data_IF_227474166704
#
_entry.id   IF_227474166704
#
_cell.length_a   1.000
_cell.length_b   1.000
_cell.length_c   1.000
_cell.angle_alpha   90.00
_cell.angle_beta   90.00
_cell.angle_gamma   90.00
#
_symmetry.space_group_name_H-M   'P 1'
#
loop_
_entity.id
_entity.type
_entity.pdbx_description
1 polymer ?
#
# COMPACT_ATOMS: atom_id res chain seq x y z
N UNK A 1 -40.10 -41.02 -11.23
CA UNK A 1 -40.46 -42.61 -10.29
C UNK A 1 -38.70 -42.38 -10.26
N UNK A 2 -38.41 -42.01 -8.82
CA UNK A 2 -38.17 -43.04 -7.25
C UNK A 2 -37.45 -43.58 -7.66
N UNK A 3 -36.71 -43.81 -7.15
CA UNK A 3 -35.93 -44.12 -6.44
C UNK A 3 -35.53 -45.71 -5.76
N UNK A 4 -34.67 -46.11 -5.67
CA UNK A 4 -33.42 -45.51 -4.40
C UNK A 4 -32.43 -46.61 -4.20
N UNK A 5 -30.93 -46.18 -3.50
CA UNK A 5 -30.17 -46.91 -2.63
C UNK A 5 -29.11 -47.51 -2.67
N UNK A 6 -27.95 -46.76 -2.38
CA UNK A 6 -26.88 -47.39 -1.98
C UNK A 6 -26.80 -48.61 -1.24
N UNK A 7 -25.31 -49.55 -1.32
CA UNK A 7 -24.79 -49.80 -0.31
C UNK A 7 -23.46 -49.78 -0.35
N UNK A 8 -22.60 -49.43 0.32
CA UNK A 8 -21.21 -49.35 0.80
C UNK A 8 -20.88 -50.62 1.36
N UNK A 9 -19.64 -51.28 1.17
CA UNK A 9 -18.81 -51.99 1.91
C UNK A 9 -17.20 -51.58 1.36
N UNK A 10 -16.15 -52.08 2.55
CA UNK A 10 -14.75 -50.98 2.19
C UNK A 10 -13.44 -52.46 1.36
N UNK A 11 -12.70 -52.12 1.68
CA UNK A 11 -11.11 -53.00 1.47
C UNK A 11 -10.48 -51.91 2.65
N UNK A 12 -10.58 -52.16 3.91
CA UNK A 12 -8.77 -52.05 4.61
C UNK A 12 -7.74 -53.33 4.13
N UNK A 13 -6.48 -52.67 3.76
CA UNK A 13 -5.31 -53.80 3.72
C UNK A 13 -4.35 -52.68 4.67
N UNK A 14 -3.83 -53.71 5.73
CA UNK A 14 -2.50 -53.06 6.78
C UNK A 14 -1.53 -53.51 6.31
N UNK A 15 -0.70 -52.80 6.77
CA UNK A 15 0.71 -52.66 6.96
C UNK A 15 1.57 -52.85 5.95
N UNK A 16 3.14 -52.51 5.66
CA UNK A 16 3.64 -52.13 6.81
C UNK A 16 5.07 -51.55 6.60
N UNK A 17 6.05 -50.63 7.61
CA UNK A 17 7.26 -50.35 7.43
C UNK A 17 8.28 -49.50 6.23
N UNK A 18 8.44 -48.62 6.84
CA UNK A 18 9.87 -48.36 6.17
C UNK A 18 10.54 -47.74 5.10
N UNK A 19 11.09 -46.38 5.00
CA UNK A 19 12.21 -46.30 4.31
C UNK A 19 11.91 -44.46 4.44
N UNK A 20 12.49 -44.33 5.67
CA UNK A 20 12.61 -42.65 5.99
C UNK A 20 14.05 -41.91 5.24
N UNK A 21 13.30 -41.34 4.21
CA UNK A 21 14.84 -40.39 3.37
C UNK A 21 14.62 -39.13 4.24
N UNK A 22 15.99 -38.42 4.52
CA UNK A 22 16.30 -37.54 5.50
C UNK A 22 16.32 -36.38 4.99
N UNK A 23 15.27 -35.17 5.32
CA UNK A 23 15.13 -34.09 4.71
C UNK A 23 16.25 -33.28 5.46
N UNK A 24 16.94 -32.82 4.88
CA UNK A 24 18.33 -32.10 5.36
C UNK A 24 18.04 -30.66 5.38
N UNK A 25 17.65 -30.39 6.60
CA UNK A 25 17.40 -29.12 7.40
C UNK A 25 18.77 -28.47 7.48
N UNK A 26 19.19 -27.20 6.78
CA UNK A 26 20.39 -26.58 7.24
C UNK A 26 20.02 -25.70 8.15
N UNK A 27 20.56 -25.76 9.49
CA UNK A 27 20.99 -25.32 10.28
C UNK A 27 21.39 -23.33 10.22
N UNK A 28 20.94 -22.31 10.04
CA UNK A 28 21.19 -21.14 9.80
C UNK A 28 21.91 -20.87 11.20
N UNK A 29 23.56 -20.83 11.25
CA UNK A 29 24.30 -20.16 12.05
C UNK A 29 25.42 -20.42 10.96
N UNK A 30 25.82 -19.17 10.81
CA UNK A 30 27.12 -18.16 10.30
C UNK A 30 27.24 -17.68 9.28
N UNK A 31 27.24 -16.39 9.33
CA UNK A 31 27.75 -14.83 8.96
C UNK A 31 27.68 -13.75 9.54
N UNK A 32 28.44 -13.14 10.69
CA UNK A 32 28.54 -12.20 10.97
C UNK A 32 29.91 -11.65 11.24
N UNK A 33 30.51 -11.29 10.40
CA UNK A 33 32.12 -10.64 10.92
C UNK A 33 32.48 -9.37 9.54
N UNK A 34 32.72 -8.08 9.90
CA UNK A 34 33.32 -7.14 9.26
C UNK A 34 31.78 -6.48 8.90
N UNK A 35 31.77 -5.39 9.46
CA UNK A 35 33.28 -4.21 9.83
C UNK A 35 32.56 -3.53 11.44
N UNK A 36 33.46 -3.59 12.52
CA UNK A 36 33.54 -2.37 13.79
C UNK A 36 34.71 -1.35 12.78
N UNK A 37 34.34 -0.24 13.76
CA UNK A 37 35.36 0.00 14.80
C UNK A 37 35.33 0.80 15.84
N UNK A 38 35.85 0.32 17.08
CA UNK A 38 36.07 0.15 17.92
C UNK A 38 37.14 0.71 18.49
N UNK A 39 37.79 2.01 18.79
CA UNK A 39 39.17 2.83 19.47
C UNK A 39 38.62 3.76 19.40
N UNK A 40 39.03 5.24 20.75
CA UNK A 40 39.65 4.76 21.88
C UNK A 40 39.52 6.36 22.39
N UNK A 41 38.98 6.29 23.57
CA UNK A 41 39.50 7.42 24.32
C UNK A 41 40.94 6.71 25.19
N UNK A 42 41.87 7.65 25.33
CA UNK A 42 41.79 8.13 26.65
C UNK A 42 42.49 9.74 26.52
N UNK A 43 42.00 10.08 27.89
CA UNK A 43 42.63 11.46 28.98
C UNK A 43 44.23 11.92 28.57
N UNK A 44 44.52 13.32 28.62
CA UNK A 44 45.55 14.02 30.07
C UNK A 44 45.14 15.11 29.89
N UNK A 45 45.58 15.86 31.34
CA UNK A 45 45.41 17.28 31.55
C UNK A 45 47.12 18.22 31.39
N UNK A 46 46.84 18.96 31.21
CA UNK A 46 48.28 20.14 32.11
C UNK A 46 47.66 21.26 31.69
N UNK A 47 47.10 22.58 32.63
CA UNK A 47 47.71 23.14 32.71
C UNK A 47 47.63 24.51 32.60
N UNK A 48 47.50 25.97 32.66
CA UNK A 48 47.32 26.49 33.76
C UNK A 48 46.71 27.77 33.73
N UNK A 49 45.95 28.45 34.88
CA UNK A 49 45.54 29.44 35.36
C UNK A 49 45.83 30.90 34.51
N UNK A 50 44.80 32.20 34.53
CA UNK A 50 44.30 33.00 35.66
C UNK A 50 43.29 33.81 35.05
N UNK A 51 42.56 33.98 36.41
CA UNK A 51 42.11 35.96 36.21
C UNK A 51 41.05 36.08 36.29
N UNK A 52 40.05 36.30 37.22
CA UNK A 52 38.71 36.75 37.61
C UNK A 52 39.23 38.17 37.76
N UNK A 53 39.18 39.64 38.03
CA UNK A 53 37.47 39.43 38.19
C UNK A 53 36.77 40.76 37.22
N UNK A 54 34.96 40.64 37.21
CA UNK A 54 33.77 41.89 37.45
C UNK A 54 34.55 43.23 36.53
N UNK A 55 33.05 43.47 35.99
CA UNK A 55 32.32 44.43 36.14
C UNK A 55 31.43 44.33 35.26
N UNK A 56 29.71 44.77 35.73
CA UNK A 56 28.49 45.56 35.01
C UNK A 56 29.01 46.15 33.44
N UNK A 57 28.45 46.13 32.63
CA UNK A 57 27.09 46.59 32.56
C UNK A 57 26.53 46.66 31.28
N UNK A 58 24.88 46.67 31.18
CA UNK A 58 24.40 46.96 30.00
C UNK A 58 23.91 48.17 29.46
N UNK A 59 24.21 48.50 28.09
CA UNK A 59 23.45 49.43 27.47
C UNK A 59 23.44 50.12 26.08
N UNK A 60 22.50 49.72 24.81
CA UNK A 60 22.49 49.57 23.93
C UNK A 60 22.14 51.20 23.40
N UNK A 61 23.86 51.37 22.89
CA UNK A 61 22.44 52.85 22.14
C UNK A 61 23.18 52.74 20.94
N UNK A 62 22.28 53.52 19.50
CA UNK A 62 21.74 53.78 18.32
C UNK A 62 23.17 53.92 17.69
N UNK A 63 23.67 53.46 16.11
CA UNK A 63 24.29 53.97 14.93
C UNK A 63 23.75 54.51 13.94
N UNK A 64 23.46 55.90 13.08
CA UNK A 64 22.91 55.84 12.42
C UNK A 64 24.03 55.44 11.36
N UNK A 65 23.48 55.53 10.08
CA UNK A 65 23.65 56.00 8.39
C UNK A 65 24.54 55.12 7.56
N UNK A 66 23.63 54.28 6.55
CA UNK A 66 23.67 55.32 4.80
C UNK A 66 24.76 54.06 4.59
N UNK A 67 24.27 53.42 3.08
CA UNK A 67 24.05 52.13 2.61
C UNK A 67 25.26 51.99 1.49
N UNK A 68 26.11 51.34 1.46
CA UNK A 68 27.28 50.90 0.15
C UNK A 68 26.72 49.37 -0.31
N UNK A 69 25.53 48.87 -0.75
CA UNK A 69 25.16 47.66 -1.03
C UNK A 69 24.49 47.60 -2.46
N UNK A 70 24.36 48.99 -3.65
CA UNK A 70 23.24 48.96 -4.64
C UNK A 70 23.33 48.60 -5.72
N UNK A 71 24.98 48.25 -6.20
CA UNK A 71 25.57 47.77 -7.51
C UNK A 71 25.34 46.23 -7.68
N UNK A 72 25.82 45.59 -6.07
CA UNK A 72 25.63 44.23 -6.33
C UNK A 72 24.10 43.19 -6.50
N UNK A 73 23.16 43.76 -5.92
CA UNK A 73 22.20 43.15 -5.89
C UNK A 73 21.63 43.37 -7.64
N UNK A 74 21.73 44.43 -8.50
CA UNK A 74 21.72 44.92 -9.87
C UNK A 74 22.09 43.46 -10.58
N UNK A 75 23.20 43.62 -10.47
CA UNK A 75 23.74 42.15 -11.40
C UNK A 75 23.52 41.16 -11.19
N UNK A 76 23.34 40.84 -10.02
CA UNK A 76 22.39 39.39 -9.59
C UNK A 76 21.06 39.24 -10.14
N UNK A 77 20.23 40.63 -10.58
CA UNK A 77 19.00 40.42 -10.83
C UNK A 77 18.96 40.51 -12.52
N UNK A 78 19.95 40.86 -12.92
CA UNK A 78 20.14 41.04 -14.69
C UNK A 78 20.89 39.33 -14.58
N UNK A 79 21.79 38.80 -14.27
CA UNK A 79 22.08 37.82 -14.09
C UNK A 79 21.08 36.59 -14.32
N UNK A 80 19.96 36.71 -13.36
CA UNK A 80 19.01 35.98 -13.33
C UNK A 80 17.70 36.10 -14.57
N UNK A 81 17.52 37.27 -14.79
CA UNK A 81 16.39 37.32 -16.12
C UNK A 81 17.33 36.85 -16.98
N UNK A 82 18.44 36.88 -17.02
CA UNK A 82 19.14 36.41 -18.62
C UNK A 82 19.42 35.03 -19.02
N UNK A 83 19.36 34.36 -17.66
CA UNK A 83 18.88 32.87 -17.27
C UNK A 83 17.86 32.01 -17.67
N UNK A 84 16.48 33.05 -16.98
CA UNK A 84 15.28 32.80 -17.33
C UNK A 84 15.10 33.10 -18.83
N UNK A 85 15.20 33.76 -19.59
CA UNK A 85 15.37 34.08 -21.27
C UNK A 85 16.12 32.81 -21.78
N UNK A 86 17.11 32.17 -21.69
CA UNK A 86 18.03 31.45 -21.78
C UNK A 86 17.07 29.84 -21.83
N UNK A 87 16.73 29.96 -21.20
CA UNK A 87 15.69 28.36 -20.62
C UNK A 87 14.44 28.75 -21.18
N UNK A 88 14.07 30.01 -21.08
CA UNK A 88 12.63 29.97 -21.94
C UNK A 88 12.67 30.12 -23.68
N UNK A 89 14.13 30.27 -24.27
CA UNK A 89 14.35 30.18 -25.52
C UNK A 89 14.79 28.32 -25.79
N UNK A 90 15.73 27.26 -24.65
CA UNK A 90 16.25 26.59 -24.59
C UNK A 90 14.75 25.49 -25.09
N UNK A 91 13.27 25.69 -24.15
CA UNK A 91 12.02 25.20 -23.90
C UNK A 91 11.33 25.44 -25.40
N UNK A 92 11.11 26.72 -25.79
CA UNK A 92 10.25 26.71 -27.22
C UNK A 92 11.69 26.09 -28.45
N UNK A 93 13.12 25.95 -28.25
CA UNK A 93 13.95 25.28 -28.88
C UNK A 93 13.51 23.69 -29.01
N UNK A 94 13.18 23.36 -28.09
CA UNK A 94 12.63 21.96 -27.32
C UNK A 94 11.20 21.51 -28.32
N UNK A 95 10.36 22.66 -28.21
CA UNK A 95 8.86 22.03 -29.12
C UNK A 95 9.25 22.53 -30.40
N UNK A 96 9.75 23.12 -30.69
CA UNK A 96 10.31 22.96 -32.29
C UNK A 96 11.24 21.81 -33.19
N UNK A 97 12.21 21.32 -32.13
CA UNK A 97 13.57 20.54 -32.39
C UNK A 97 13.08 19.30 -31.87
N UNK A 98 11.92 19.10 -31.02
CA UNK A 98 11.16 17.66 -30.77
C UNK A 98 10.76 17.05 -32.28
N UNK A 99 11.76 15.95 -33.47
CA UNK A 99 10.84 15.77 -34.39
C UNK A 99 9.52 15.22 -34.06
N UNK A 100 8.77 16.18 -34.96
CA UNK A 100 7.28 15.59 -35.39
C UNK A 100 7.59 13.91 -35.51
N UNK A 101 6.41 13.21 -34.69
CA UNK A 101 6.60 12.05 -34.58
C UNK A 101 5.49 12.06 -36.19
N UNK A 102 6.11 11.36 -37.17
CA UNK A 102 5.43 11.13 -37.83
C UNK A 102 4.09 10.39 -37.93
N UNK A 103 3.24 10.36 -38.03
CA UNK A 103 1.92 9.44 -37.87
C UNK A 103 1.89 8.58 -38.85
N UNK A 104 2.69 7.45 -39.39
CA UNK A 104 2.67 6.41 -40.07
C UNK A 104 1.15 6.24 -40.87
N UNK A 105 1.48 5.88 -42.00
CA UNK A 105 -0.45 5.51 -42.81
C UNK A 105 -0.39 4.45 -42.38
N UNK A 106 -0.78 3.99 -40.68
CA UNK A 106 -1.72 3.50 -40.45
C UNK A 106 -3.02 3.48 -39.93
N UNK A 107 -3.22 4.61 -39.60
CA UNK A 107 -4.22 6.00 -38.65
C UNK A 107 -5.09 6.06 -39.76
N UNK A 108 -5.12 6.39 -40.65
CA UNK A 108 -6.17 6.97 -41.69
C UNK A 108 -7.15 6.03 -42.46
N UNK A 109 -7.17 4.98 -42.05
CA UNK A 109 -8.03 4.09 -42.43
C UNK A 109 -8.94 3.53 -41.19
N UNK A 110 -8.78 4.08 -40.02
CA UNK A 110 -9.79 4.25 -39.09
C UNK A 110 -10.40 5.25 -38.81
N UNK A 111 -10.42 6.50 -39.83
CA UNK A 111 -11.45 7.71 -39.50
C UNK A 111 -12.26 7.56 -40.85
N UNK A 112 -12.44 6.79 -41.37
CA UNK A 112 -13.51 6.06 -42.31
C UNK A 112 -14.71 5.08 -42.13
N UNK A 113 -14.30 4.18 -41.33
CA UNK A 113 -15.07 3.29 -40.68
C UNK A 113 -15.66 4.22 -39.43
N UNK A 114 -16.14 5.19 -38.88
CA UNK A 114 -16.68 5.59 -37.98
C UNK A 114 -18.32 6.48 -38.12
N UNK A 115 -18.37 6.40 -39.35
CA UNK A 115 -19.71 6.83 -40.18
C UNK A 115 -20.99 5.72 -40.47
N UNK A 116 -20.80 4.70 -39.70
CA UNK A 116 -21.50 3.61 -40.07
C UNK A 116 -21.68 3.04 -38.77
N UNK A 117 -21.19 3.45 -37.54
CA UNK A 117 -21.11 2.77 -36.25
C UNK A 117 -22.96 3.60 -35.40
N UNK A 118 -23.95 2.78 -35.87
CA UNK A 118 -25.18 3.31 -35.48
C UNK A 118 -25.15 3.52 -33.97
N UNK A 119 -25.68 4.38 -34.01
CA UNK A 119 -26.18 5.18 -31.99
C UNK A 119 -26.04 4.28 -31.40
N UNK A 120 -24.33 3.61 -30.70
CA UNK A 120 -24.15 3.22 -29.35
C UNK A 120 -25.61 4.33 -28.12
N UNK A 121 -26.43 3.44 -28.25
CA UNK A 121 -27.27 4.18 -27.37
C UNK A 121 -26.60 4.48 -25.79
N UNK A 122 -26.02 5.65 -25.52
CA UNK A 122 -25.83 6.27 -24.05
C UNK A 122 -27.21 6.13 -23.45
N UNK A 123 -27.14 4.89 -22.53
CA UNK A 123 -28.08 4.42 -21.75
C UNK A 123 -27.63 5.23 -20.54
N UNK A 124 -28.26 5.94 -19.87
CA UNK A 124 -27.82 7.53 -19.25
C UNK A 124 -27.09 6.91 -18.24
N UNK A 125 -26.24 7.93 -17.67
CA UNK A 125 -25.32 7.38 -16.25
C UNK A 125 -26.33 7.39 -14.95
N UNK A 126 -26.07 5.95 -14.40
CA UNK A 126 -26.82 5.18 -13.60
C UNK A 126 -26.12 5.38 -12.32
N UNK A 127 -26.97 5.70 -11.11
CA UNK A 127 -26.39 5.93 -9.80
C UNK A 127 -25.57 4.88 -9.05
N UNK A 128 -24.57 4.70 -9.01
CA UNK A 128 -23.53 3.30 -8.73
C UNK A 128 -23.90 2.94 -7.02
N UNK A 129 -24.42 2.06 -7.13
CA UNK A 129 -25.21 1.72 -5.71
C UNK A 129 -24.91 -0.28 -6.38
N UNK A 130 -24.88 -1.11 -4.93
CA UNK A 130 -25.72 -2.59 -5.41
C UNK A 130 -26.38 -2.50 -5.40
N UNK A 131 -27.53 -2.47 -5.56
CA UNK A 131 -29.18 -2.20 -5.77
C UNK A 131 -29.51 -2.05 -7.22
N UNK A 132 -28.47 -0.86 -7.52
CA UNK A 132 -28.57 -0.25 -9.29
C UNK A 132 -27.61 -1.37 -10.01
N UNK A 133 -26.90 -1.68 -9.84
CA UNK A 133 -25.98 -2.96 -10.06
C UNK A 133 -26.49 -4.32 -10.22
N UNK A 134 -27.58 -4.84 -9.29
CA UNK A 134 -28.07 -6.11 -9.09
C UNK A 134 -29.71 -5.83 -10.13
N UNK A 135 -30.22 -4.66 -10.10
CA UNK A 135 -31.25 -4.13 -11.08
C UNK A 135 -30.52 -4.64 -12.71
N UNK A 136 -29.58 -3.84 -13.25
CA UNK A 136 -29.39 -3.81 -13.98
C UNK A 136 -28.78 -5.12 -14.38
N UNK A 137 -28.33 -6.29 -13.27
CA UNK A 137 -27.83 -7.85 -14.18
C UNK A 137 -29.31 -8.41 -13.98
N UNK A 138 -30.59 -7.59 -13.81
CA UNK A 138 -31.76 -8.58 -13.77
C UNK A 138 -32.29 -8.38 -15.16
N UNK A 139 -31.84 -7.00 -15.99
CA UNK A 139 -32.60 -6.60 -17.03
C UNK A 139 -31.73 -7.29 -18.56
N UNK A 140 -30.40 -8.12 -18.06
CA UNK A 140 -29.39 -8.82 -18.69
C UNK A 140 -30.12 -9.78 -19.02
N UNK A 141 -29.62 -10.53 -20.72
CA UNK A 141 -29.67 -12.06 -20.94
C UNK A 141 -28.88 -12.70 -20.05
N UNK A 142 -29.45 -14.22 -19.42
CA UNK A 142 -28.80 -14.97 -18.62
C UNK A 142 -27.45 -15.54 -19.21
N UNK A 143 -27.29 -15.83 -20.32
CA UNK A 143 -25.75 -15.87 -20.56
C UNK A 143 -25.08 -14.78 -21.24
N UNK A 144 -25.39 -13.95 -21.10
CA UNK A 144 -25.02 -12.52 -21.56
C UNK A 144 -23.67 -12.39 -20.95
N UNK A 145 -22.81 -11.55 -21.59
CA UNK A 145 -21.74 -11.86 -21.31
C UNK A 145 -21.53 -9.97 -20.40
N UNK A 146 -22.57 -9.51 -21.04
CA UNK A 146 -22.99 -8.33 -19.82
C UNK A 146 -23.32 -8.62 -18.43
N UNK A 147 -24.07 -9.80 -18.44
CA UNK A 147 -24.57 -9.89 -17.07
C UNK A 147 -23.65 -10.74 -16.31
N UNK A 148 -22.33 -11.15 -16.90
CA UNK A 148 -21.29 -11.87 -16.09
C UNK A 148 -20.47 -10.36 -15.71
N UNK A 149 -20.35 -9.48 -16.34
CA UNK A 149 -19.71 -8.18 -16.40
C UNK A 149 -20.39 -8.25 -15.11
N UNK A 150 -21.73 -7.91 -14.76
CA UNK A 150 -22.83 -7.45 -14.18
C UNK A 150 -22.49 -8.20 -12.78
N UNK A 151 -22.69 -9.68 -12.40
CA UNK A 151 -21.99 -10.20 -11.67
C UNK A 151 -21.07 -9.90 -10.98
N UNK A 152 -19.66 -9.92 -12.10
CA UNK A 152 -18.67 -10.03 -11.38
C UNK A 152 -18.69 -8.46 -10.71
N UNK A 153 -19.23 -7.40 -11.15
CA UNK A 153 -18.66 -6.09 -10.70
C UNK A 153 -19.99 -6.03 -8.95
N UNK A 154 -20.49 -6.76 -9.12
CA UNK A 154 -21.66 -6.66 -7.69
C UNK A 154 -20.87 -7.51 -6.72
N UNK A 155 -20.14 -8.61 -6.97
CA UNK A 155 -19.29 -9.48 -5.80
C UNK A 155 -17.97 -8.57 -5.38
N UNK A 156 -17.54 -8.18 -6.14
CA UNK A 156 -16.47 -7.38 -6.37
C UNK A 156 -16.16 -5.99 -5.63
N UNK A 157 -17.30 -5.29 -5.91
CA UNK A 157 -17.85 -3.90 -5.52
C UNK A 157 -18.30 -4.22 -4.03
N UNK A 158 -19.16 -5.41 -3.79
CA UNK A 158 -19.51 -5.53 -2.45
C UNK A 158 -18.56 -5.80 -1.48
N UNK A 159 -16.93 -6.29 -2.08
CA UNK A 159 -15.92 -5.84 -1.03
C UNK A 159 -14.89 -5.07 -1.11
N UNK A 160 -15.68 -3.91 -1.56
CA UNK A 160 -14.75 -2.97 -1.59
C UNK A 160 -14.87 -1.70 -0.04
N UNK A 161 -13.99 -1.41 0.27
CA UNK A 161 -13.99 -0.45 1.26
C UNK A 161 -15.03 1.07 0.85
N UNK A 162 -15.54 1.41 2.00
CA UNK A 162 -16.49 2.71 1.77
C UNK A 162 -16.22 3.46 1.18
N UNK A 163 -14.80 3.97 1.38
CA UNK A 163 -14.41 5.13 0.08
C UNK A 163 -14.17 4.79 -0.51
N UNK A 164 -14.02 3.71 -1.38
CA UNK A 164 -14.24 3.30 -2.77
C UNK A 164 -15.99 3.61 -3.53
N UNK A 165 -16.55 2.60 -2.34
CA UNK A 165 -18.11 2.36 -2.95
C UNK A 165 -18.57 4.33 -2.83
N UNK A 166 -18.25 5.13 -1.67
CA UNK A 166 -18.91 6.42 -2.10
C UNK A 166 -18.23 7.22 -2.99
N UNK A 167 -17.14 7.15 -3.81
CA UNK A 167 -16.86 8.00 -4.13
C UNK A 167 -16.29 7.51 -6.02
N UNK A 168 -16.43 6.46 -6.01
CA UNK A 168 -16.31 5.38 -7.70
C UNK A 168 -17.18 5.84 -8.66
N UNK A 169 -16.64 5.47 -10.29
CA UNK A 169 -16.51 5.62 -11.64
C UNK A 169 -16.70 4.18 -11.74
N UNK A 170 -17.53 3.46 -12.37
CA UNK A 170 -17.74 2.25 -12.77
C UNK A 170 -17.85 2.17 -14.16
N UNK A 171 -17.16 1.66 -15.17
CA UNK A 171 -17.02 1.60 -16.29
C UNK A 171 -17.56 0.63 -16.68
N UNK A 172 -18.55 -0.81 -17.46
CA UNK A 172 -18.19 -1.79 -17.65
C UNK A 172 -18.58 -1.81 -19.32
N UNK A 173 -17.42 -2.68 -19.57
CA UNK A 173 -16.97 -2.92 -21.50
C UNK A 173 -17.15 -4.14 -21.73
N UNK A 174 -18.18 -4.89 -22.19
CA UNK A 174 -18.52 -6.10 -22.24
C UNK A 174 -20.14 -6.27 -23.51
N UNK A 175 -18.97 -7.04 -24.69
CA UNK A 175 -19.28 -8.02 -25.78
C UNK A 175 -19.39 -6.56 -26.51
N UNK A 176 -19.13 -5.59 -26.94
CA UNK A 176 -19.24 -4.22 -27.39
C UNK A 176 -19.98 -3.39 -27.12
N UNK A 177 -21.29 -3.33 -25.72
CA UNK A 177 -21.73 -2.78 -25.02
C UNK A 177 -20.85 -2.18 -23.70
N UNK A 178 -21.35 -0.63 -23.68
CA UNK A 178 -20.71 -0.11 -22.64
C UNK A 178 -22.17 0.56 -21.56
N UNK A 179 -21.42 0.21 -20.32
CA UNK A 179 -22.42 1.04 -19.42
C UNK A 179 -21.52 1.64 -17.99
N UNK A 180 -22.70 2.46 -17.67
CA UNK A 180 -21.76 3.45 -16.60
C UNK A 180 -22.45 3.70 -15.36
N UNK A 181 -21.87 3.49 -14.02
CA UNK A 181 -22.27 3.86 -13.22
C UNK A 181 -21.69 4.83 -12.21
N UNK A 182 -22.29 5.98 -11.50
CA UNK A 182 -21.59 6.82 -10.88
C UNK A 182 -22.07 7.37 -9.40
N UNK A 183 -21.25 7.15 -8.40
CA UNK A 183 -21.08 7.38 -6.72
C UNK A 183 -20.17 8.45 -6.58
N UNK A 184 -20.80 9.51 -5.87
CA UNK A 184 -20.21 10.39 -5.34
C UNK A 184 -20.04 11.59 -6.55
N UNK A 185 -18.44 11.82 -6.47
CA UNK A 185 -17.83 12.46 -7.44
C UNK A 185 -17.12 11.74 -8.56
N UNK A 186 -16.54 10.30 -8.02
CA UNK A 186 -16.67 9.30 -9.58
C UNK A 186 -15.09 9.63 -9.38
N UNK A 187 -14.21 10.15 -8.40
CA UNK A 187 -13.03 10.29 -8.36
C UNK A 187 -11.95 9.03 -8.90
N UNK A 188 -12.91 7.22 -8.06
CA UNK A 188 -12.10 6.30 -7.94
C UNK A 188 -12.61 5.66 -9.15
N UNK A 189 -11.69 5.29 -10.24
CA UNK A 189 -11.95 4.72 -11.59
C UNK A 189 -11.96 3.24 -11.17
N UNK A 190 -13.26 2.63 -12.21
CA UNK A 190 -13.27 1.53 -11.84
C UNK A 190 -13.82 0.58 -13.04
N UNK A 191 -12.66 -0.44 -13.87
CA UNK A 191 -12.85 -0.40 -15.26
C UNK A 191 -13.58 -2.45 -14.63
N UNK A 192 -15.01 -3.12 -15.51
CA UNK A 192 -14.85 -4.07 -15.71
C UNK A 192 -14.65 -4.43 -17.41
N UNK A 193 -14.25 -5.39 -17.55
CA UNK A 193 -13.88 -5.38 -18.88
C UNK A 193 -14.20 -6.97 -19.56
N UNK A 194 -14.61 -7.39 -20.39
CA UNK A 194 -14.91 -8.94 -20.83
C UNK A 194 -13.68 -9.08 -21.96
N UNK A 195 -12.82 -10.55 -21.39
CA UNK A 195 -11.40 -10.50 -22.09
C UNK A 195 -11.01 -12.09 -21.99
N UNK A 196 -11.24 -12.69 -22.79
CA UNK A 196 -10.85 -13.95 -23.29
C UNK A 196 -11.77 -14.80 -22.38
N UNK A 197 -13.52 -14.43 -22.56
CA UNK A 197 -14.25 -14.83 -21.92
C UNK A 197 -14.84 -15.05 -20.50
N UNK A 198 -13.78 -14.27 -20.14
CA UNK A 198 -14.30 -14.24 -18.72
C UNK A 198 -13.93 -12.26 -18.66
N UNK A 199 -14.83 -11.77 -17.28
CA UNK A 199 -15.19 -10.34 -17.16
C UNK A 199 -13.95 -10.30 -15.82
N UNK A 200 -13.40 -9.40 -16.44
CA UNK A 200 -11.87 -8.26 -15.37
C UNK A 200 -12.19 -7.52 -14.85
N UNK A 201 -12.26 -7.51 -13.40
CA UNK A 201 -12.16 -6.62 -12.59
C UNK A 201 -11.43 -6.01 -12.34
N UNK A 202 -10.98 -4.09 -12.48
CA UNK A 202 -9.73 -3.55 -12.60
C UNK A 202 -10.17 -2.33 -11.85
N UNK A 203 -9.44 -1.93 -11.22
CA UNK A 203 -9.72 -0.26 -10.14
C UNK A 203 -8.21 0.08 -9.79
N UNK A 204 -8.32 1.89 -10.03
CA UNK A 204 -7.40 2.54 -10.35
C UNK A 204 -6.76 2.34 -8.68
N UNK A 205 -5.40 2.17 -8.49
CA UNK A 205 -5.00 2.34 -6.76
C UNK A 205 -3.98 2.89 -7.22
N UNK A 206 -3.94 4.32 -8.16
CA UNK A 206 -3.03 4.99 -8.13
C UNK A 206 -2.63 6.14 -6.85
N UNK A 207 -3.82 6.46 -5.96
CA UNK A 207 -4.34 7.03 -4.90
C UNK A 207 -3.80 5.78 -4.14
N UNK A 208 -2.83 6.68 -3.01
CA UNK A 208 -2.18 5.37 -1.66
C UNK A 208 -3.51 5.18 -1.06
N UNK A 209 -3.93 6.22 -0.52
CA UNK A 209 -5.13 5.76 0.47
C UNK A 209 -6.18 4.49 -0.11
N UNK A 210 -6.43 4.79 -1.82
CA UNK A 210 -7.15 3.72 -1.87
C UNK A 210 -6.60 1.71 -1.53
N UNK A 211 -4.94 2.09 -2.26
CA UNK A 211 -4.32 0.90 -2.01
C UNK A 211 -4.54 0.28 -0.57
N UNK A 212 -4.03 1.52 -0.02
CA UNK A 212 -3.99 1.13 1.80
C UNK A 212 -5.55 0.34 2.10
N UNK A 213 -6.22 0.97 1.61
CA UNK A 213 -7.90 0.91 2.35
C UNK A 213 -8.17 -0.80 1.76
N UNK A 214 -7.48 -0.32 0.34
CA UNK A 214 -7.73 -2.19 -0.27
C UNK A 214 -6.76 -3.39 0.60
N UNK A 215 -5.78 -2.90 1.35
CA UNK A 215 -4.87 -3.99 1.95
C UNK A 215 -5.87 -4.70 2.87
N UNK A 216 -6.51 -3.92 3.25
CA UNK A 216 -7.28 -4.75 5.10
C UNK A 216 -8.35 -5.68 4.51
N UNK A 217 -8.77 -5.58 3.18
CA UNK A 217 -9.98 -6.38 2.47
C UNK A 217 -9.74 -8.16 2.96
N UNK A 218 -8.76 -8.57 2.79
CA UNK A 218 -8.53 -9.87 3.27
C UNK A 218 -7.33 -10.12 3.95
N UNK A 219 -7.51 -11.07 4.81
CA UNK A 219 -6.09 -12.00 5.76
C UNK A 219 -4.71 -11.78 4.94
N UNK A 220 -4.04 -11.38 5.19
CA UNK A 220 -2.43 -11.80 4.63
C UNK A 220 -1.63 -13.13 5.39
N UNK A 221 -0.84 -13.68 4.33
CA UNK A 221 -0.05 -14.58 5.28
C UNK A 221 0.85 -13.54 6.48
N UNK A 222 1.07 -13.96 7.30
CA UNK A 222 1.45 -13.67 8.50
C UNK A 222 3.33 -14.31 8.15
N UNK A 223 3.95 -13.16 8.14
CA UNK A 223 5.26 -13.14 7.69
C UNK A 223 6.30 -11.83 7.94
N UNK A 224 7.58 -11.71 8.19
CA UNK A 224 8.07 -10.19 8.30
C UNK A 224 8.49 -9.79 7.12
N UNK A 225 8.47 -10.88 5.75
CA UNK A 225 8.89 -10.57 4.37
C UNK A 225 7.19 -9.88 3.93
N UNK A 226 5.94 -10.37 4.22
CA UNK A 226 4.71 -9.49 4.19
C UNK A 226 4.28 -8.31 4.47
N UNK A 227 5.13 -8.31 5.92
CA UNK A 227 4.73 -7.05 6.51
C UNK A 227 5.29 -6.15 6.39
N UNK A 228 6.63 -6.27 5.86
CA UNK A 228 7.59 -5.47 5.52
C UNK A 228 7.36 -5.40 3.98
N UNK A 229 6.80 -5.68 3.22
CA UNK A 229 6.51 -5.49 1.87
C UNK A 229 5.20 -4.41 2.11
N UNK A 230 4.63 -4.76 2.59
CA UNK A 230 2.91 -3.80 3.34
C UNK A 230 3.68 -2.20 3.48
N UNK A 231 4.63 -2.22 4.54
CA UNK A 231 5.40 -1.12 4.88
C UNK A 231 6.18 -0.56 3.56
N UNK A 232 6.56 -0.88 2.71
CA UNK A 232 7.61 0.08 1.55
C UNK A 232 6.31 0.00 0.62
N UNK A 233 4.91 -0.66 0.85
CA UNK A 233 4.09 -0.04 -0.55
C UNK A 233 3.17 0.75 0.08
N UNK A 234 3.74 1.88 1.43
CA UNK A 234 3.24 2.88 1.83
C UNK A 234 4.46 3.96 1.18
N UNK A 235 3.59 5.00 1.01
CA UNK A 235 4.29 5.86 0.31
C UNK A 235 5.11 6.71 1.21
N UNK A 236 5.96 6.90 0.38
CA UNK A 236 7.29 7.25 1.69
C UNK A 236 7.57 8.44 2.23
N UNK A 237 6.89 9.61 1.55
CA UNK A 237 6.44 11.01 1.53
C UNK A 237 5.62 11.38 2.78
N UNK A 238 5.31 10.41 3.75
CA UNK A 238 4.33 10.60 5.08
C UNK A 238 4.06 12.12 5.60
N UNK A 239 5.26 12.70 5.12
CA UNK A 239 4.97 13.89 5.80
C UNK A 239 3.86 15.06 5.23
N UNK A 240 3.43 14.84 4.18
CA UNK A 240 2.14 15.35 3.57
C UNK A 240 1.38 15.10 3.34
N UNK A 241 0.93 13.23 3.66
CA UNK A 241 0.13 13.06 3.53
C UNK A 241 -0.74 12.30 4.86
N UNK A 242 -2.07 12.32 5.03
CA UNK A 242 -2.99 12.53 6.12
C UNK A 242 -2.51 11.44 7.51
N UNK A 243 -2.23 12.27 8.45
CA UNK A 243 -2.11 11.77 9.73
C UNK A 243 -2.47 10.06 9.80
N UNK A 244 -3.32 9.65 9.57
CA UNK A 244 -4.01 8.22 9.02
C UNK A 244 -3.11 7.24 8.77
N UNK A 245 -2.19 7.59 7.53
CA UNK A 245 -0.80 6.69 7.20
C UNK A 245 0.33 6.69 7.63
N UNK A 246 0.71 7.65 8.70
CA UNK A 246 1.53 8.18 9.42
C UNK A 246 1.71 7.04 10.75
N UNK A 247 0.41 6.96 11.15
CA UNK A 247 0.14 6.20 12.14
C UNK A 247 0.32 4.67 11.85
N UNK A 248 0.18 4.22 10.46
CA UNK A 248 0.10 2.87 9.67
C UNK A 248 1.29 2.23 10.23
N UNK A 249 1.95 3.43 9.92
CA UNK A 249 3.71 2.93 9.71
C UNK A 249 4.63 2.99 10.52
N UNK A 250 3.92 3.65 12.16
CA UNK A 250 4.20 3.79 13.05
C UNK A 250 3.74 2.09 13.52
N UNK A 251 2.83 1.68 13.13
CA UNK A 251 2.12 0.33 13.62
C UNK A 251 2.87 -0.73 13.07
N UNK A 252 3.19 -0.99 11.96
CA UNK A 252 3.54 -1.77 11.32
C UNK A 252 5.46 -1.82 11.41
N UNK A 253 5.79 -0.48 11.82
CA UNK A 253 7.49 -0.79 12.46
C UNK A 253 7.65 -1.20 14.32
N UNK A 254 6.41 -0.96 14.77
CA UNK A 254 6.56 -1.94 15.71
C UNK A 254 6.11 -2.66 15.77
N UNK A 255 5.37 -3.75 14.83
CA UNK A 255 5.04 -4.96 14.57
C UNK A 255 6.18 -5.38 14.16
N UNK A 256 7.29 -5.12 13.16
CA UNK A 256 8.32 -5.64 12.85
C UNK A 256 9.64 -5.66 14.03
N UNK A 257 9.38 -4.83 15.35
CA UNK A 257 10.19 -5.00 16.06
C UNK A 257 9.66 -5.88 17.61
N UNK A 258 8.53 -6.28 17.43
CA UNK A 258 7.79 -7.20 18.74
C UNK A 258 7.99 -8.36 18.08
N UNK A 259 7.30 -8.72 17.32
CA UNK A 259 6.95 -9.92 16.31
C UNK A 259 7.83 -10.63 16.37
N UNK A 260 9.13 -10.62 15.84
CA UNK A 260 10.61 -11.58 15.69
C UNK A 260 11.06 -12.08 17.71
N UNK A 261 10.34 -11.01 18.39
CA UNK A 261 10.75 -11.37 19.59
C UNK A 261 9.63 -12.31 20.86
N UNK A 262 8.26 -13.06 19.76
CA UNK A 262 7.65 -13.71 19.97
C UNK A 262 8.04 -15.02 20.27
N UNK A 263 7.25 -16.44 20.90
CA UNK A 263 7.94 -17.39 21.14
C UNK A 263 7.65 -18.35 19.62
N UNK A 264 8.25 -19.10 19.06
CA UNK A 264 8.13 -19.32 18.12
C UNK A 264 6.55 -20.53 17.73
N UNK A 265 6.26 -21.26 19.10
CA UNK A 265 4.77 -21.81 19.16
C UNK A 265 3.46 -20.96 18.71
N UNK A 266 3.89 -19.58 19.41
CA UNK A 266 2.74 -18.26 18.93
C UNK A 266 2.98 -17.44 17.53
N UNK A 267 4.33 -17.25 17.25
CA UNK A 267 4.36 -17.25 15.71
C UNK A 267 4.01 -18.31 14.85
N UNK A 268 4.27 -19.14 14.75
CA UNK A 268 3.25 -20.19 14.03
C UNK A 268 2.01 -20.48 14.28
N UNK A 269 1.12 -20.12 14.93
CA UNK A 269 0.22 -20.01 14.77
C UNK A 269 -0.83 -18.64 15.27
N UNK A 270 -0.30 -17.60 15.18
CA UNK A 270 -0.75 -16.51 14.95
C UNK A 270 -1.65 -15.62 14.47
N UNK A 271 -2.82 -15.23 14.98
CA UNK A 271 -3.37 -14.14 14.08
C UNK A 271 -3.10 -12.50 14.72
N UNK A 272 -2.83 -11.66 14.10
CA UNK A 272 -2.07 -10.68 13.93
C UNK A 272 -2.75 -9.47 13.34
N UNK A 273 -3.26 -8.21 14.36
CA UNK A 273 -4.80 -7.38 13.72
C UNK A 273 -3.25 -6.13 13.85
N UNK A 274 -3.45 -5.34 12.87
CA UNK A 274 -2.48 -4.00 13.29
C UNK A 274 -4.06 -2.99 12.74
N UNK A 275 -4.55 -2.09 13.71
CA UNK A 275 -5.54 -0.95 13.77
C UNK A 275 -4.99 0.19 14.04
N UNK A 276 -4.69 0.91 12.95
CA UNK A 276 -4.02 1.70 13.05
C UNK A 276 -4.19 3.24 12.01
N UNK A 277 -4.69 4.38 12.04
CA UNK A 277 -4.87 4.89 11.08
C UNK A 277 -5.92 5.04 10.04
N UNK A 278 -6.72 4.23 10.94
CA UNK A 278 -8.44 4.19 10.79
C UNK A 278 -8.46 2.86 9.29
N UNK A 279 -7.35 2.12 9.80
CA UNK A 279 -7.29 0.53 8.22
C UNK A 279 -7.10 -0.15 9.60
N UNK A 280 -7.47 -1.56 9.15
CA UNK A 280 -7.45 -2.49 9.81
C UNK A 280 -6.39 -3.71 8.77
N UNK A 281 -5.40 -4.73 9.13
CA UNK A 281 -4.43 -5.24 8.64
C UNK A 281 -4.55 -6.23 9.52
N UNK A 282 -4.81 -7.93 8.92
CA UNK A 282 -5.15 -8.74 9.37
C UNK A 282 -3.96 -9.90 8.54
N UNK A 283 -2.89 -10.31 9.56
CA UNK A 283 -2.08 -11.30 9.01
C UNK A 283 -2.14 -12.36 10.13
N UNK A 284 -2.11 -14.13 9.33
CA UNK A 284 -2.89 -14.81 9.51
C UNK A 284 -1.16 -16.22 9.57
N UNK A 285 -1.09 -16.60 10.69
CA UNK A 285 0.08 -18.02 10.44
C UNK A 285 -0.95 -19.34 11.01
N UNK A 286 -0.72 -20.20 10.61
CA UNK A 286 -1.40 -21.45 11.20
C UNK A 286 -2.96 -21.06 11.02
N UNK A 287 -3.30 -21.36 12.32
CA UNK A 287 -5.06 -21.64 12.22
C UNK A 287 -5.27 -20.09 12.81
N UNK A 288 -4.50 -19.65 13.45
CA UNK A 288 -4.32 -17.83 14.12
C UNK A 288 -5.60 -18.17 15.44
N UNK A 289 -5.04 -18.86 16.31
CA UNK A 289 -5.57 -19.28 17.45
C UNK A 289 -4.62 -18.29 18.91
N UNK A 290 -3.61 -18.17 17.98
CA UNK A 290 -3.15 -16.65 19.11
C UNK A 290 -3.48 -15.34 18.60
N UNK A 291 -3.93 -14.19 19.27
CA UNK A 291 -4.25 -13.27 18.75
C UNK A 291 -3.04 -12.12 19.66
N UNK A 292 -2.24 -11.33 18.32
CA UNK A 292 -1.80 -10.13 18.61
C UNK A 292 -2.52 -8.96 18.08
N UNK A 293 -2.72 -8.11 19.13
CA UNK A 293 -3.01 -6.73 18.45
C UNK A 293 -1.95 -5.92 18.70
N UNK A 294 -2.11 -4.90 17.60
CA UNK A 294 -1.13 -3.34 17.46
C UNK A 294 -2.04 -2.22 17.29
N UNK A 295 -1.68 -1.60 18.00
CA UNK A 295 -3.35 -0.38 17.61
C UNK A 295 -2.37 0.73 18.47
N UNK A 296 -2.96 2.43 18.07
CA UNK A 296 -2.63 3.57 19.05
C UNK A 296 -3.31 3.38 19.77
N UNK A 297 -2.98 4.02 21.51
CA UNK A 297 -3.60 4.55 22.33
C UNK A 297 -2.52 5.40 22.63
N UNK A 298 -3.60 6.41 23.55
CA UNK A 298 -2.72 7.76 23.74
C UNK A 298 -1.29 8.24 23.35
N UNK A 299 -1.50 8.02 22.17
CA UNK A 299 -0.75 8.62 21.27
C UNK A 299 0.48 7.64 21.02
N UNK A 300 0.56 6.33 21.55
CA UNK A 300 1.68 5.44 21.91
C UNK A 300 1.39 4.82 21.13
N UNK A 301 2.28 3.65 20.14
CA UNK A 301 1.72 2.07 19.66
C UNK A 301 2.03 1.28 20.52
N UNK A 302 1.18 0.55 20.90
CA UNK A 302 0.69 -0.72 21.85
C UNK A 302 0.55 -1.85 20.85
N UNK A 303 1.79 -2.86 21.45
CA UNK A 303 1.46 -4.01 20.76
C UNK A 303 1.36 -5.21 22.49
N UNK A 304 0.03 -5.97 21.85
CA UNK A 304 -0.47 -6.20 22.83
C UNK A 304 -0.72 -8.11 22.41
N UNK A 305 -0.33 -8.95 23.14
CA UNK A 305 -0.54 -10.50 22.90
C UNK A 305 -1.71 -10.76 23.99
N UNK A 306 -2.54 -11.20 23.51
CA UNK A 306 -3.97 -11.96 24.20
C UNK A 306 -2.96 -12.84 25.20
N UNK A 307 -3.54 -13.01 26.06
CA UNK A 307 -2.84 -13.91 27.27
C UNK A 307 -3.78 -15.47 26.74
N UNK A 308 -3.19 -16.21 26.38
CA UNK A 308 -3.54 -17.96 26.15
C UNK A 308 -2.28 -18.24 27.03
N UNK A 309 -2.61 -19.69 27.95
CA UNK A 309 -1.94 -20.86 28.63
C UNK A 309 -1.19 -21.11 27.74
N UNK A 310 -1.01 -21.38 26.69
CA UNK A 310 0.03 -21.49 26.16
C UNK A 310 1.02 -20.72 25.57
N UNK A 311 0.75 -19.33 25.16
CA UNK A 311 1.70 -18.29 25.39
C UNK A 311 2.51 -17.56 26.64
N UNK A 312 1.83 -18.05 27.72
CA UNK A 312 2.25 -17.73 29.24
C UNK A 312 3.47 -18.88 29.14
N UNK A 313 3.16 -20.02 29.15
CA UNK A 313 4.25 -20.94 29.56
C UNK A 313 5.54 -20.44 28.60
N UNK A 314 5.19 -20.60 27.35
CA UNK A 314 6.14 -20.40 26.08
C UNK A 314 7.65 -19.17 26.64
N UNK A 315 6.78 -18.06 27.13
CA UNK A 315 7.58 -17.08 28.06
C UNK A 315 8.62 -17.36 28.95
N UNK A 316 7.85 -17.74 29.74
CA UNK A 316 8.69 -18.37 31.29
C UNK A 316 9.83 -19.41 30.72
N UNK A 317 9.58 -20.43 29.72
CA UNK A 317 10.61 -21.00 29.29
C UNK A 317 11.81 -20.66 28.72
N UNK A 318 11.71 -19.34 27.85
CA UNK A 318 12.10 -19.01 26.87
C UNK A 318 13.63 -18.48 27.79
N UNK A 319 13.91 -18.44 28.68
CA UNK A 319 15.46 -17.82 29.57
C UNK A 319 15.63 -19.26 30.02
N UNK A 320 15.25 -20.30 30.08
CA UNK A 320 15.94 -21.52 30.86
C UNK A 320 16.73 -22.61 29.85
N UNK A 321 16.38 -22.62 28.78
CA UNK A 321 17.07 -23.23 27.63
C UNK A 321 17.99 -22.70 26.27
N UNK A 322 19.07 -21.53 27.06
CA UNK A 322 19.88 -21.26 26.07
C UNK A 322 21.38 -21.39 26.64
#
# INVERSE_FOLDING_TARGET
MRDDSNLFEPLLDDGDDSKLIPVQRFSYREKLWGILPRSSAPSWLYGIECGVPSFSDKSTMTQTTRPLGKRKTWTFILVLLALLTLLALAFIGALFWAPWRQQSPVEANKAKAGENATAAILVGQKNLSLAALLEAEMQEPQEGAMRKCLEEAVHKFSEEPAMVRKNSRMILQCNGTKQEFVSGKGEIHIEVVWINGTASYILDESSPEVHVARLGRHPMPLSLARISGVLQDLPSNISETRGDLKELHSCLDKTLQEFPHEPVVLQDDAKLMVTCGGVNLTFISGEGQSDINVYREDGEVQYQVKPTWSAWWARLFKGRLG
#
